data_IF_733477137236
#
_entry.id   IF_733477137236
#
_cell.length_a   1.000
_cell.length_b   1.000
_cell.length_c   1.000
_cell.angle_alpha   90.00
_cell.angle_beta   90.00
_cell.angle_gamma   90.00
#
_symmetry.space_group_name_H-M   'P 1'
#
loop_
_entity.id
_entity.type
_entity.pdbx_description
1 polymer ?
#
# COMPACT_ATOMS: atom_id res chain seq x y z
N UNK A 1 16.04 28.97 7.48
CA UNK A 1 16.86 28.02 7.05
C UNK A 1 15.85 26.77 8.09
N UNK A 2 15.71 26.97 8.81
CA UNK A 2 14.73 25.98 9.79
C UNK A 2 13.27 24.88 8.85
N UNK A 3 13.09 26.04 8.39
CA UNK A 3 11.82 25.37 7.93
C UNK A 3 12.11 24.82 6.55
N UNK A 4 13.40 24.87 5.67
CA UNK A 4 13.70 24.57 5.10
C UNK A 4 14.43 22.63 5.13
N UNK A 5 14.99 22.73 5.92
CA UNK A 5 15.09 21.15 6.81
C UNK A 5 14.12 20.48 7.13
N UNK A 6 13.41 21.01 7.60
CA UNK A 6 11.62 20.42 7.64
C UNK A 6 10.82 19.91 6.65
N UNK A 7 11.25 20.85 5.46
CA UNK A 7 10.41 20.49 4.43
C UNK A 7 11.21 19.04 3.81
N UNK A 8 12.59 19.17 3.72
CA UNK A 8 13.31 17.77 3.28
C UNK A 8 13.12 16.88 4.51
N UNK A 9 13.26 16.67 5.43
CA UNK A 9 12.65 15.32 6.54
C UNK A 9 11.32 14.69 5.90
N UNK A 10 10.23 16.12 5.98
CA UNK A 10 9.04 15.53 5.73
C UNK A 10 9.30 14.97 4.49
N UNK A 11 9.60 15.44 3.11
CA UNK A 11 9.42 14.66 2.00
C UNK A 11 10.49 13.84 1.90
N UNK A 12 11.12 13.11 2.56
CA UNK A 12 11.81 12.00 2.49
C UNK A 12 11.01 11.10 3.92
N UNK A 13 10.24 10.85 4.47
CA UNK A 13 9.14 10.40 5.56
C UNK A 13 8.38 10.00 4.21
N UNK A 14 7.55 10.89 3.71
CA UNK A 14 7.10 10.22 3.07
C UNK A 14 7.15 9.26 1.75
N UNK A 15 8.05 8.98 0.96
CA UNK A 15 9.58 8.60 0.03
C UNK A 15 9.05 7.45 0.84
N UNK A 16 9.47 7.21 2.06
CA UNK A 16 9.39 6.27 2.78
C UNK A 16 8.57 5.09 2.83
N UNK A 17 7.77 6.16 3.07
CA UNK A 17 6.21 5.41 3.13
C UNK A 17 5.89 4.87 1.66
N UNK A 18 5.53 5.39 0.79
CA UNK A 18 5.75 4.79 -0.59
C UNK A 18 6.05 3.54 -0.92
N UNK A 19 7.63 3.58 -0.31
CA UNK A 19 8.60 2.72 -0.33
C UNK A 19 7.89 1.70 0.18
N UNK A 20 8.25 1.14 1.45
CA UNK A 20 7.50 0.59 2.70
C UNK A 20 6.00 0.29 1.80
N UNK A 21 5.25 0.51 1.73
CA UNK A 21 3.88 0.03 1.01
C UNK A 21 4.46 -0.41 -0.09
N UNK A 22 5.09 -0.09 -1.13
CA UNK A 22 5.53 -1.16 -2.07
C UNK A 22 5.96 -2.31 -2.15
N UNK A 23 7.03 -2.47 -1.20
CA UNK A 23 7.34 -3.97 -0.30
C UNK A 23 6.46 -4.21 0.33
N UNK A 24 5.75 -4.02 1.30
CA UNK A 24 3.89 -4.27 1.54
C UNK A 24 3.53 -4.94 0.86
N UNK A 25 3.04 -4.82 -0.58
CA UNK A 25 2.51 -5.25 -2.01
C UNK A 25 2.84 -5.93 -2.18
N UNK A 26 4.24 -6.09 -2.40
CA UNK A 26 5.45 -7.38 -2.83
C UNK A 26 5.44 -8.58 -2.42
N UNK A 27 5.25 -8.24 -0.50
CA UNK A 27 5.73 -9.43 0.57
C UNK A 27 4.15 -9.97 0.65
N UNK A 28 2.93 -9.15 0.60
CA UNK A 28 1.61 -10.15 0.48
C UNK A 28 1.30 -10.60 -0.54
N UNK A 29 1.63 -10.75 -2.14
CA UNK A 29 1.84 -11.36 -3.30
C UNK A 29 2.31 -12.45 -3.21
N UNK A 30 3.87 -12.29 -2.24
CA UNK A 30 4.80 -13.69 -1.84
C UNK A 30 3.73 -14.68 -0.68
N UNK A 31 3.12 -14.33 0.29
CA UNK A 31 2.35 -14.82 0.75
C UNK A 31 1.08 -15.54 0.27
N UNK A 32 0.40 -14.82 -0.69
CA UNK A 32 -0.91 -15.36 -1.42
C UNK A 32 -0.10 -16.25 -1.98
N UNK A 33 1.02 -16.58 -3.08
CA UNK A 33 1.98 -17.62 -3.99
C UNK A 33 1.93 -19.05 -3.04
N UNK A 34 2.51 -18.36 -1.57
CA UNK A 34 2.15 -19.54 -0.85
C UNK A 34 1.09 -19.72 -0.32
N UNK A 35 0.03 -19.09 -0.32
CA UNK A 35 -1.08 -19.85 -0.01
C UNK A 35 -1.24 -19.80 1.97
N UNK A 36 -0.97 -18.97 2.20
CA UNK A 36 -0.88 -18.11 3.47
C UNK A 36 -2.19 -17.00 3.55
N UNK A 37 -3.04 -17.34 4.68
CA UNK A 37 -3.95 -16.77 5.09
C UNK A 37 -3.34 -15.12 5.33
N UNK A 38 -2.40 -15.02 5.78
CA UNK A 38 -1.99 -13.65 6.51
C UNK A 38 -1.65 -13.17 5.37
N UNK A 39 -1.32 -13.25 3.70
CA UNK A 39 -1.39 -12.38 2.86
C UNK A 39 -2.48 -11.20 2.54
N UNK A 40 -3.53 -11.68 2.91
CA UNK A 40 -5.00 -10.57 2.91
C UNK A 40 -5.02 -9.38 3.71
N UNK A 41 -3.54 -9.37 4.82
CA UNK A 41 -4.17 -8.54 6.35
C UNK A 41 -2.66 -7.77 5.57
N UNK A 42 -1.56 -8.41 4.77
CA UNK A 42 -0.63 -7.43 4.53
C UNK A 42 -0.61 -7.16 3.12
N UNK A 43 -1.44 -7.70 2.12
CA UNK A 43 -1.53 -6.50 0.93
C UNK A 43 -2.18 -5.62 1.06
N UNK A 44 -3.51 -5.93 2.03
CA UNK A 44 -4.35 -4.41 2.52
C UNK A 44 -3.66 -3.41 2.95
N UNK A 45 -3.04 -3.90 3.80
CA UNK A 45 -1.55 -2.47 4.19
C UNK A 45 -1.12 -2.02 3.50
N UNK A 46 -0.56 -2.86 2.51
CA UNK A 46 0.20 -2.28 1.52
C UNK A 46 -0.24 -1.39 0.37
N UNK A 47 -1.57 -1.75 -0.04
CA UNK A 47 -2.50 -1.26 -0.85
C UNK A 47 -3.07 0.04 -0.60
N UNK A 48 -3.34 0.15 0.55
CA UNK A 48 -3.96 1.47 1.58
C UNK A 48 -2.76 2.22 1.88
N UNK A 49 -1.07 1.64 2.08
CA UNK A 49 -0.13 2.99 1.98
C UNK A 49 0.04 3.50 1.19
N UNK A 50 0.40 2.71 -0.29
CA UNK A 50 0.10 3.24 -1.77
C UNK A 50 -0.95 3.98 -2.36
N UNK A 51 -2.12 3.50 -1.84
CA UNK A 51 -3.09 4.23 -2.63
C UNK A 51 -2.97 6.00 -1.60
N UNK A 52 -2.70 5.62 -0.61
CA UNK A 52 -2.81 7.11 0.63
C UNK A 52 -1.64 8.36 -0.18
N UNK A 53 -0.21 7.49 -0.52
CA UNK A 53 1.10 8.01 -0.79
C UNK A 53 0.92 8.38 -2.20
N UNK A 54 0.28 7.69 -2.65
CA UNK A 54 -0.15 8.21 -4.68
C UNK A 54 -1.01 9.12 -4.44
N UNK A 55 -2.12 9.48 -3.11
CA UNK A 55 -2.91 10.58 -3.19
C UNK A 55 -1.64 11.85 -2.73
N UNK A 56 -1.11 11.98 -1.71
CA UNK A 56 -0.17 12.65 -1.98
C UNK A 56 0.73 13.40 -2.46
N UNK A 57 1.31 12.59 -3.46
CA UNK A 57 1.83 12.81 -5.00
C UNK A 57 0.52 13.20 -5.82
N UNK A 58 -0.62 13.70 -5.95
CA UNK A 58 -1.61 13.14 -7.15
C UNK A 58 -1.40 13.14 -8.07
N UNK A 59 -1.39 11.32 -7.66
CA UNK A 59 -0.67 10.39 -8.63
C UNK A 59 -2.13 9.36 -8.42
N UNK A 60 -3.72 9.75 -9.04
CA UNK A 60 -4.36 9.78 -8.93
C UNK A 60 -5.43 8.24 -9.03
N UNK A 61 -4.86 8.10 -10.78
CA UNK A 61 -4.75 6.78 -11.09
C UNK A 61 -4.25 5.52 -10.27
N UNK A 62 -3.08 5.81 -9.70
CA UNK A 62 -2.58 4.54 -8.62
C UNK A 62 -3.25 4.25 -7.47
N UNK A 63 -3.57 5.59 -6.98
CA UNK A 63 -4.80 5.75 -5.74
C UNK A 63 -5.63 4.67 -5.68
N UNK A 64 -6.39 4.76 -7.19
CA UNK A 64 -7.96 4.30 -7.62
C UNK A 64 -7.07 2.97 -7.29
N UNK A 65 -6.50 2.72 -8.25
CA UNK A 65 -5.77 1.14 -9.08
C UNK A 65 -6.03 0.72 -7.50
N UNK A 66 -5.04 1.04 -6.47
CA UNK A 66 -5.06 0.67 -4.94
C UNK A 66 -6.12 0.20 -4.19
N UNK A 67 -6.64 1.10 -4.32
CA UNK A 67 -8.16 1.12 -3.63
C UNK A 67 -8.97 -0.43 -4.57
N UNK A 68 -9.40 -0.01 -5.61
CA UNK A 68 -10.18 -1.38 -6.42
C UNK A 68 -9.20 -2.39 -5.78
N UNK A 69 -8.10 -2.75 -5.49
CA UNK A 69 -7.25 -3.75 -5.56
C UNK A 69 -7.81 -4.70 -4.15
N UNK A 70 -7.74 -3.16 -2.84
CA UNK A 70 -7.87 -3.73 -1.21
C UNK A 70 -9.15 -4.26 -1.70
N UNK A 71 -10.48 -3.41 -2.27
CA UNK A 71 -11.71 -3.86 -2.32
C UNK A 71 -12.24 -5.58 -3.17
N UNK A 72 -11.23 -6.15 -4.12
CA UNK A 72 -11.17 -7.02 -4.51
C UNK A 72 -10.65 -7.93 -3.75
N UNK A 73 -9.77 -7.46 -3.01
CA UNK A 73 -8.92 -8.67 -1.63
C UNK A 73 -10.00 -8.73 -0.44
N UNK A 74 -11.14 -8.29 -0.07
CA UNK A 74 -11.87 -8.26 0.52
C UNK A 74 -13.00 -9.01 -0.05
N UNK A 75 -13.06 -8.85 -1.29
CA UNK A 75 -14.26 -10.00 -2.29
C UNK A 75 -13.60 -11.55 -2.56
N UNK A 76 -12.35 -11.65 -2.68
CA UNK A 76 -11.27 -12.90 -2.67
C UNK A 76 -11.02 -13.84 -1.37
N UNK A 77 -11.28 -12.53 -0.54
CA UNK A 77 -11.00 -13.63 1.38
C UNK A 77 -12.35 -13.92 1.28
N UNK A 78 -13.75 -13.47 1.03
CA UNK A 78 -14.67 -13.97 1.42
C UNK A 78 -15.13 -15.15 0.85
N UNK A 79 -14.69 -15.29 -0.68
CA UNK A 79 -14.78 -16.27 -1.52
C UNK A 79 -13.92 -17.39 -1.11
N UNK A 80 -12.77 -17.27 -0.06
CA UNK A 80 -11.62 -18.41 0.32
C UNK A 80 -12.18 -18.63 1.12
N UNK A 81 -13.85 -18.13 2.12
CA UNK A 81 -14.23 -18.87 3.08
C UNK A 81 -15.03 -20.16 3.10
N UNK A 82 -15.77 -19.27 2.00
CA UNK A 82 -16.73 -20.47 0.95
C UNK A 82 -16.53 -21.44 0.63
#
# INVERSE_FOLDING_TARGET
MKNWFKNISKSLNWSLIGWLGALLVIFGYYLNANLYISSWVVWMVGNGTVGIYSIHKKAYSTAVMSFIIMIMNIYGYLRWLS
#
